data_IF_240339737388
#
_entry.id   IF_240339737388
#
_cell.length_a   1.000
_cell.length_b   1.000
_cell.length_c   1.000
_cell.angle_alpha   90.00
_cell.angle_beta   90.00
_cell.angle_gamma   90.00
#
_symmetry.space_group_name_H-M   'P 1'
#
loop_
_entity.id
_entity.type
_entity.pdbx_description
1 polymer ?
#
# COMPACT_ATOMS: atom_id res chain seq x y z
N UNK A 1 9.37 1.53 42.02
CA UNK A 1 10.04 2.36 41.13
C UNK A 1 8.85 2.04 39.60
N UNK A 2 8.32 2.89 39.53
CA UNK A 2 7.25 3.26 38.83
C UNK A 2 8.15 3.14 37.38
N UNK A 3 7.77 1.98 36.61
CA UNK A 3 7.99 1.96 35.01
C UNK A 3 6.74 2.51 34.28
N UNK A 4 6.98 3.99 34.57
CA UNK A 4 6.08 4.94 33.54
C UNK A 4 6.93 5.15 32.47
N UNK A 5 6.11 5.42 31.20
CA UNK A 5 6.13 5.69 29.70
C UNK A 5 7.39 5.19 28.94
N UNK A 6 7.44 3.97 27.87
CA UNK A 6 7.87 4.43 26.42
C UNK A 6 7.72 3.88 25.56
N UNK A 7 6.73 2.64 25.54
CA UNK A 7 7.26 1.59 24.55
C UNK A 7 6.40 1.98 23.26
N UNK A 8 5.46 2.54 22.60
CA UNK A 8 4.53 2.84 21.72
C UNK A 8 5.66 3.37 20.37
N UNK A 9 7.13 4.01 20.58
CA UNK A 9 8.01 4.55 19.83
C UNK A 9 9.18 3.68 19.18
N UNK A 10 9.05 2.25 19.72
CA UNK A 10 10.08 1.37 18.86
C UNK A 10 9.59 0.34 17.57
N UNK A 11 9.87 2.12 16.75
CA UNK A 11 10.39 2.27 15.83
C UNK A 11 9.79 1.42 14.41
N UNK A 12 8.70 3.33 13.82
CA UNK A 12 8.00 2.64 12.82
C UNK A 12 9.11 1.96 11.88
N UNK A 13 10.25 2.04 11.52
CA UNK A 13 11.04 1.90 10.62
C UNK A 13 10.89 0.19 10.75
N UNK A 14 10.99 -0.45 11.90
CA UNK A 14 10.98 -1.82 12.85
C UNK A 14 9.98 -2.37 11.71
N UNK A 15 8.66 -1.58 12.07
CA UNK A 15 7.60 -2.36 11.43
C UNK A 15 7.21 -2.16 10.19
N UNK A 16 7.94 -1.17 9.22
CA UNK A 16 7.97 -1.18 7.69
C UNK A 16 9.03 -2.20 7.25
N UNK A 17 10.15 -2.49 7.80
CA UNK A 17 10.82 -3.79 7.75
C UNK A 17 10.42 -4.76 7.85
N UNK A 18 9.74 -4.88 9.09
CA UNK A 18 8.74 -6.36 9.47
C UNK A 18 7.56 -6.26 7.95
N UNK A 19 7.47 -5.24 7.44
CA UNK A 19 5.96 -5.55 6.69
C UNK A 19 6.59 -5.62 4.98
N UNK A 20 8.03 -5.20 4.72
CA UNK A 20 8.26 -5.97 3.29
C UNK A 20 9.11 -7.18 3.47
N UNK A 21 9.39 -7.73 4.65
CA UNK A 21 9.72 -9.17 4.73
C UNK A 21 8.88 -9.97 4.46
N UNK A 22 7.57 -9.43 4.19
CA UNK A 22 6.47 -10.85 4.65
C UNK A 22 6.38 -10.97 2.89
N UNK A 23 5.89 -12.66 2.78
CA UNK A 23 6.08 -13.11 1.84
C UNK A 23 4.87 -13.14 0.79
N UNK A 24 3.70 -12.67 1.77
CA UNK A 24 2.97 -11.81 0.33
C UNK A 24 2.61 -10.99 0.07
N UNK A 25 4.14 -9.99 0.29
CA UNK A 25 4.40 -8.65 -0.85
C UNK A 25 5.82 -8.52 -1.13
N UNK A 26 6.15 -10.28 -1.77
CA UNK A 26 7.88 -10.45 -1.83
C UNK A 26 7.64 -10.55 -3.70
N UNK A 27 6.50 -10.50 -4.40
CA UNK A 27 6.35 -10.63 -5.87
C UNK A 27 6.17 -8.83 -6.06
N UNK A 28 5.69 -8.43 -5.75
CA UNK A 28 5.62 -7.14 -5.83
C UNK A 28 7.03 -6.38 -5.55
N UNK A 29 7.81 -6.57 -4.11
CA UNK A 29 9.17 -6.33 -3.94
C UNK A 29 10.15 -6.12 -4.92
N UNK A 30 10.40 -7.67 -5.66
CA UNK A 30 11.27 -7.94 -6.24
C UNK A 30 11.03 -7.98 -7.34
N UNK A 31 9.85 -7.65 -8.12
CA UNK A 31 9.42 -7.27 -9.11
C UNK A 31 9.78 -6.16 -9.79
N UNK A 32 9.62 -6.17 -11.27
CA UNK A 32 10.06 -4.34 -11.74
C UNK A 32 9.79 -3.56 -11.15
N UNK A 33 8.62 -3.16 -10.54
CA UNK A 33 8.18 -2.15 -9.76
C UNK A 33 8.45 -1.82 -8.79
N UNK A 34 9.58 -2.90 -7.75
CA UNK A 34 9.99 -3.15 -6.36
C UNK A 34 10.40 -1.69 -5.70
N UNK A 35 10.93 -1.22 -6.71
CA UNK A 35 11.70 -0.12 -6.06
C UNK A 35 10.51 1.07 -5.51
N UNK A 36 9.30 1.10 -6.38
CA UNK A 36 8.13 2.39 -6.87
C UNK A 36 7.30 1.44 -5.18
N UNK A 37 7.27 0.77 -5.22
CA UNK A 37 6.56 -0.24 -4.56
C UNK A 37 7.36 -0.24 -2.87
N UNK A 38 8.43 -0.31 -2.78
CA UNK A 38 9.00 -0.26 -1.49
C UNK A 38 9.19 1.97 -1.15
N UNK A 39 8.94 2.34 -1.98
CA UNK A 39 9.07 3.31 -1.42
C UNK A 39 7.74 4.14 -1.18
N UNK A 40 6.63 3.44 -1.81
CA UNK A 40 5.31 4.35 -1.48
C UNK A 40 4.85 3.40 -0.09
N UNK A 41 4.97 2.03 0.28
CA UNK A 41 4.56 1.12 1.00
C UNK A 41 5.42 1.68 2.63
N UNK A 42 6.39 2.27 2.58
CA UNK A 42 7.82 2.83 3.67
C UNK A 42 6.73 4.16 4.00
N UNK A 43 6.35 5.00 2.71
CA UNK A 43 5.55 5.96 2.91
C UNK A 43 4.73 5.89 3.78
N UNK A 44 3.37 5.07 2.98
CA UNK A 44 2.12 4.90 3.83
C UNK A 44 2.70 4.18 5.48
N UNK A 45 3.33 3.68 5.57
CA UNK A 45 3.54 3.36 7.01
C UNK A 45 4.35 4.20 8.12
N UNK A 46 4.71 5.17 7.54
CA UNK A 46 5.40 6.29 8.01
C UNK A 46 4.47 7.63 8.07
N UNK A 47 3.17 7.57 7.13
CA UNK A 47 2.70 8.85 7.72
C UNK A 47 1.89 8.80 8.51
N UNK A 48 1.41 9.75 9.19
CA UNK A 48 0.81 9.98 10.52
C UNK A 48 -0.05 11.17 9.81
N UNK A 49 -0.75 11.13 8.56
CA UNK A 49 -2.08 11.97 7.99
C UNK A 49 -3.55 11.18 8.61
N UNK A 50 -4.49 11.90 8.39
CA UNK A 50 -5.64 11.50 9.30
C UNK A 50 -6.01 10.45 7.87
N UNK A 51 -5.73 10.68 6.60
CA UNK A 51 -6.19 10.15 5.13
C UNK A 51 -4.47 9.57 5.33
N UNK A 52 -4.13 8.22 5.72
CA UNK A 52 -2.71 7.73 5.68
C UNK A 52 -2.23 7.80 4.22
N UNK A 53 -1.07 7.92 4.16
CA UNK A 53 -0.60 8.10 2.85
C UNK A 53 -0.87 9.42 1.98
N UNK A 54 -1.96 10.35 2.48
CA UNK A 54 -2.23 11.45 1.49
C UNK A 54 -1.25 12.57 0.97
N UNK A 55 0.29 12.41 2.48
CA UNK A 55 1.64 12.63 1.39
C UNK A 55 2.11 12.18 1.09
N UNK A 56 1.77 10.88 0.79
CA UNK A 56 2.69 9.43 0.07
C UNK A 56 2.26 9.61 -1.51
N UNK A 57 1.16 10.57 -2.14
CA UNK A 57 0.29 9.98 -3.34
C UNK A 57 1.34 9.85 -4.63
N UNK A 58 2.32 10.55 -4.90
CA UNK A 58 3.35 10.62 -5.89
C UNK A 58 3.97 9.54 -5.77
N UNK A 59 4.77 8.61 -4.71
CA UNK A 59 5.36 7.34 -4.80
C UNK A 59 4.16 6.59 -5.18
N UNK A 60 2.79 6.56 -5.26
CA UNK A 60 1.80 5.60 -5.44
C UNK A 60 1.44 5.66 -6.74
N UNK A 61 1.53 6.81 -7.71
CA UNK A 61 1.22 7.01 -9.01
C UNK A 61 2.23 6.38 -9.77
N UNK A 62 3.63 6.67 -9.17
CA UNK A 62 4.81 6.11 -9.80
C UNK A 62 4.40 4.59 -9.88
N UNK A 63 4.26 3.68 -8.66
CA UNK A 63 4.12 1.90 -8.90
C UNK A 63 3.15 1.96 -9.88
N UNK A 64 1.76 2.89 -9.72
CA UNK A 64 0.49 2.39 -10.41
C UNK A 64 0.95 2.99 -12.07
N UNK A 65 1.96 3.64 -12.32
CA UNK A 65 2.34 3.75 -13.77
C UNK A 65 3.50 2.54 -14.36
N UNK A 66 4.06 2.17 -13.47
CA UNK A 66 5.07 0.67 -13.70
C UNK A 66 4.55 0.13 -13.86
N UNK A 67 3.19 -0.36 -12.91
CA UNK A 67 2.37 -1.94 -13.41
C UNK A 67 2.10 -1.51 -14.26
N UNK A 68 1.39 -0.49 -14.68
CA UNK A 68 0.34 -0.48 -16.56
C UNK A 68 1.89 -0.56 -17.27
N UNK A 69 2.69 -0.18 -17.21
CA UNK A 69 3.57 -0.45 -18.03
C UNK A 69 3.90 -1.80 -18.57
N UNK A 70 3.93 -2.59 -17.27
CA UNK A 70 4.28 -4.08 -16.85
C UNK A 70 3.58 -5.03 -16.83
N UNK A 71 2.57 -5.08 -17.57
CA UNK A 71 1.20 -5.97 -17.07
C UNK A 71 1.43 -7.70 -17.24
N UNK A 72 2.97 -7.63 -17.87
CA UNK A 72 3.10 -8.80 -18.18
C UNK A 72 3.73 -9.82 -16.60
N UNK A 73 4.34 -8.79 -16.13
CA UNK A 73 4.83 -8.90 -14.92
C UNK A 73 4.05 -9.05 -13.41
N UNK A 74 2.65 -8.68 -13.70
CA UNK A 74 1.62 -9.07 -13.01
C UNK A 74 0.95 -10.06 -13.33
N UNK A 75 0.53 -10.60 -12.44
CA UNK A 75 -0.92 -11.64 -12.19
C UNK A 75 -2.09 -11.03 -12.81
N UNK A 76 -2.90 -11.52 -13.85
CA UNK A 76 -3.53 -11.12 -14.45
C UNK A 76 -4.73 -11.08 -13.02
N UNK A 77 -4.67 -12.34 -11.92
CA UNK A 77 -5.56 -11.71 -10.73
C UNK A 77 -5.53 -10.30 -10.38
N UNK A 78 -4.33 -9.76 -10.23
CA UNK A 78 -4.07 -8.25 -9.65
C UNK A 78 -4.43 -7.17 -10.84
N UNK A 79 -4.45 -7.16 -11.88
CA UNK A 79 -5.04 -6.59 -12.99
C UNK A 79 -6.49 -6.99 -13.37
N UNK A 80 -6.99 -7.69 -13.18
CA UNK A 80 -8.40 -8.25 -13.49
C UNK A 80 -9.32 -7.66 -11.85
N UNK A 81 -8.90 -7.66 -10.93
CA UNK A 81 -9.19 -7.28 -9.62
C UNK A 81 -9.90 -5.77 -9.61
N UNK A 82 -9.96 -4.84 -10.77
CA UNK A 82 -10.50 -3.59 -10.96
C UNK A 82 -12.33 -3.49 -10.80
N UNK A 83 -12.68 -5.31 -10.93
CA UNK A 83 -14.14 -5.60 -11.42
C UNK A 83 -14.92 -5.91 -9.32
N UNK A 84 -13.97 -6.30 -8.44
CA UNK A 84 -14.23 -6.65 -7.41
C UNK A 84 -14.38 -5.95 -6.47
N UNK A 85 -15.01 -4.47 -6.08
CA UNK A 85 -15.07 -4.09 -4.83
C UNK A 85 -15.59 -4.81 -3.52
N UNK A 86 -15.82 -5.65 -4.15
CA UNK A 86 -16.86 -6.69 -2.52
C UNK A 86 -16.01 -7.17 -1.82
N UNK A 87 -14.72 -7.98 -2.06
CA UNK A 87 -13.97 -8.59 -1.02
C UNK A 87 -12.89 -7.52 0.24
N UNK A 88 -12.81 -6.19 -0.53
CA UNK A 88 -12.43 -5.22 0.51
C UNK A 88 -13.20 -5.10 2.08
N UNK A 89 -14.79 -5.61 1.68
CA UNK A 89 -15.76 -5.31 3.28
C UNK A 89 -15.77 -6.43 4.51
N UNK A 90 -14.84 -7.68 3.50
CA UNK A 90 -14.95 -8.93 4.40
C UNK A 90 -13.57 -9.13 5.41
N UNK A 91 -12.69 -8.17 5.18
CA UNK A 91 -11.69 -7.97 6.28
C UNK A 91 -11.55 -6.92 7.32
N UNK A 92 -11.18 -7.09 7.94
CA UNK A 92 -11.25 -6.00 9.48
C UNK A 92 -10.16 -4.78 9.40
N UNK A 93 -10.07 -4.86 8.67
CA UNK A 93 -8.58 -3.70 8.30
C UNK A 93 -9.62 -2.12 7.06
N UNK A 94 -10.37 -1.83 7.66
CA UNK A 94 -10.99 -0.41 6.99
C UNK A 94 -10.25 0.33 6.09
N UNK A 95 -9.16 -0.04 5.01
CA UNK A 95 -8.64 0.46 4.20
C UNK A 95 -9.90 1.34 3.27
N UNK A 96 -9.96 2.54 3.73
CA UNK A 96 -10.57 3.42 2.62
C UNK A 96 -9.20 4.06 1.64
N UNK A 97 -9.91 3.49 0.03
CA UNK A 97 -9.15 3.95 -0.38
C UNK A 97 -9.11 5.60 -0.75
N UNK A 98 -7.97 6.22 -0.29
CA UNK A 98 -7.94 7.80 -0.63
C UNK A 98 -8.92 7.99 -2.23
N UNK A 99 -9.33 9.52 -1.56
CA UNK A 99 -10.42 9.88 -3.14
C UNK A 99 -9.61 10.22 -4.62
N UNK A 100 -8.80 9.98 -4.15
CA UNK A 100 -7.90 10.46 -5.54
C UNK A 100 -7.73 8.56 -6.40
N UNK A 101 -7.54 8.20 -5.86
CA UNK A 101 -7.87 6.42 -6.52
C UNK A 101 -8.93 6.07 -7.15
N UNK A 102 -10.16 6.47 -6.03
CA UNK A 102 -11.43 6.31 -6.75
C UNK A 102 -11.25 7.03 -7.98
N UNK A 103 -11.56 6.16 -8.71
CA UNK A 103 -12.12 6.84 -10.24
C UNK A 103 -13.55 6.78 -10.10
N UNK A 104 -14.08 7.90 -10.74
CA UNK A 104 -15.84 8.25 -11.01
C UNK A 104 -15.92 7.64 -12.10
N UNK A 105 -16.17 6.10 -11.70
CA UNK A 105 -16.62 5.39 -12.88
C UNK A 105 -17.90 5.84 -13.91
N UNK A 106 -18.36 6.36 -15.01
CA UNK A 106 -19.60 6.81 -15.26
C UNK A 106 -20.07 5.59 -15.22
N UNK A 107 -21.64 5.72 -14.68
CA UNK A 107 -22.43 4.49 -14.63
C UNK A 107 -22.72 4.35 -16.65
N UNK A 108 -22.46 3.01 -17.14
CA UNK A 108 -23.04 2.71 -18.43
C UNK A 108 -23.92 1.60 -18.30
#
# INVERSE_FOLDING_TARGET
>A
MSFGENDNEESIDVKVQKALECPCIADLKHGPCGSGFVDAFSCFLRSTEEEKGSDCVKPFIALQNCIKENPAAFSKEILEEEENDEEAEKSNLKVRPPAWSREAKPKL
#
